data_IF_391054962711
#
_entry.id   IF_391054962711
#
_cell.length_a   1.000
_cell.length_b   1.000
_cell.length_c   1.000
_cell.angle_alpha   90.00
_cell.angle_beta   90.00
_cell.angle_gamma   90.00
#
_symmetry.space_group_name_H-M   'P 1'
#
loop_
_entity.id
_entity.type
_entity.pdbx_description
1 polymer ?
#
# COMPACT_ATOMS: atom_id res chain seq x y z
N UNK A 1 -21.10 2.77 3.23
CA UNK A 1 -20.78 3.18 2.76
C UNK A 1 -20.27 4.34 2.83
N UNK A 2 -20.06 4.69 3.40
CA UNK A 2 -19.35 6.12 3.80
C UNK A 2 -17.76 5.77 3.69
N UNK A 3 -17.61 5.07 3.04
CA UNK A 3 -16.22 5.06 3.23
C UNK A 3 -15.38 5.70 2.17
N UNK A 4 -16.34 6.60 1.10
CA UNK A 4 -15.47 7.12 0.41
C UNK A 4 -14.99 8.57 1.34
N UNK A 5 -15.17 8.90 2.53
CA UNK A 5 -14.72 10.21 2.49
C UNK A 5 -13.44 9.74 2.61
N UNK A 6 -12.42 11.06 2.14
CA UNK A 6 -10.81 10.77 2.31
C UNK A 6 -10.41 12.22 3.13
N UNK A 7 -9.59 12.28 3.30
CA UNK A 7 -9.13 13.73 4.58
C UNK A 7 -7.36 13.62 4.74
N UNK A 8 -6.92 14.71 5.88
CA UNK A 8 -5.48 14.79 5.20
C UNK A 8 -5.63 14.02 6.64
N UNK A 9 -4.44 13.16 6.93
CA UNK A 9 -3.92 12.21 8.45
C UNK A 9 -2.97 13.45 9.47
N UNK A 10 -3.32 13.23 10.96
CA UNK A 10 -2.96 14.18 11.20
C UNK A 10 -1.41 13.50 12.20
N UNK A 11 -0.49 13.05 11.59
CA UNK A 11 0.72 12.75 11.71
C UNK A 11 0.80 13.07 13.28
N UNK A 12 0.94 12.66 14.44
CA UNK A 12 1.69 12.63 15.90
C UNK A 12 3.05 12.59 15.95
N UNK A 13 3.38 11.96 15.29
CA UNK A 13 5.35 11.41 15.50
C UNK A 13 5.75 12.00 13.90
N UNK A 14 5.89 13.01 14.05
CA UNK A 14 6.50 13.83 13.01
C UNK A 14 7.92 13.36 12.69
N UNK A 15 8.85 12.66 13.15
CA UNK A 15 10.28 12.52 12.82
C UNK A 15 9.86 10.98 12.63
N UNK A 16 8.54 10.46 12.57
CA UNK A 16 8.75 9.09 11.41
C UNK A 16 8.13 8.91 10.31
N UNK A 17 7.33 10.58 9.68
CA UNK A 17 6.86 10.74 8.63
C UNK A 17 7.81 11.57 7.96
N UNK A 18 8.21 10.29 6.04
CA UNK A 18 9.25 10.92 5.87
C UNK A 18 8.53 11.36 4.36
N UNK A 19 6.99 11.40 3.83
CA UNK A 19 6.34 11.79 2.72
C UNK A 19 6.94 13.23 2.70
N UNK A 20 6.62 13.74 1.47
CA UNK A 20 6.99 14.98 0.97
C UNK A 20 5.57 15.89 1.40
N UNK A 21 4.59 15.36 1.12
CA UNK A 21 3.39 15.78 1.69
C UNK A 21 2.27 15.34 3.04
N UNK A 22 1.76 15.89 3.48
CA UNK A 22 0.64 15.46 4.51
C UNK A 22 0.13 14.44 3.63
N UNK A 23 -0.14 13.24 4.77
CA UNK A 23 -0.20 11.88 4.33
C UNK A 23 -1.99 12.04 4.08
N UNK A 24 -2.53 11.68 2.81
CA UNK A 24 -3.86 11.44 2.48
C UNK A 24 -4.87 10.23 2.53
N UNK A 25 -5.82 9.88 2.96
CA UNK A 25 -6.23 8.86 3.39
C UNK A 25 -7.51 9.20 2.25
N UNK A 26 -8.06 7.37 1.55
CA UNK A 26 -9.06 7.74 0.91
C UNK A 26 -9.88 6.74 1.05
N UNK A 27 -9.48 6.23 2.06
CA UNK A 27 -10.37 4.94 2.58
C UNK A 27 -10.64 5.37 3.86
N UNK A 28 -11.09 4.16 4.60
CA UNK A 28 -11.19 4.27 6.53
C UNK A 28 -10.13 2.70 6.40
N UNK A 29 -9.64 1.98 5.30
CA UNK A 29 -8.68 1.16 5.59
C UNK A 29 -7.45 1.75 6.05
N UNK A 30 -7.37 2.93 4.83
CA UNK A 30 -6.01 3.83 5.07
C UNK A 30 -5.91 4.62 6.03
N UNK A 31 -6.88 4.80 6.48
CA UNK A 31 -6.74 5.69 7.92
C UNK A 31 -6.58 5.00 9.11
N UNK A 32 -7.07 3.67 8.97
CA UNK A 32 -6.58 2.83 10.20
C UNK A 32 -5.09 2.34 10.25
N UNK A 33 -4.98 2.46 8.74
CA UNK A 33 -3.11 1.84 8.26
C UNK A 33 -2.22 2.58 9.34
N UNK A 34 -2.53 4.25 8.61
CA UNK A 34 -1.66 5.41 8.99
C UNK A 34 -1.65 5.38 10.09
N UNK A 35 -3.07 5.18 11.09
CA UNK A 35 -2.75 5.21 12.63
C UNK A 35 -1.96 4.08 13.05
N UNK A 36 -2.15 2.74 13.03
CA UNK A 36 -1.40 2.01 13.16
C UNK A 36 0.55 2.23 12.78
N UNK A 37 0.58 2.70 12.11
CA UNK A 37 1.99 2.96 11.15
C UNK A 37 2.67 4.17 12.50
N UNK A 38 1.71 4.84 12.60
CA UNK A 38 2.16 6.14 13.41
C UNK A 38 2.58 6.08 14.85
N UNK A 39 1.26 5.34 15.47
CA UNK A 39 1.93 4.89 16.85
C UNK A 39 2.79 3.97 16.84
N UNK A 40 3.07 2.58 16.12
CA UNK A 40 3.89 1.69 16.75
C UNK A 40 4.87 1.72 16.92
N UNK A 41 5.67 1.58 17.69
CA UNK A 41 7.42 2.02 18.10
C UNK A 41 8.26 0.60 17.38
N UNK A 42 7.92 0.09 16.75
CA UNK A 42 8.39 -1.09 15.61
C UNK A 42 8.15 -0.07 14.56
N UNK A 43 7.90 0.43 14.02
CA UNK A 43 7.70 1.25 12.91
C UNK A 43 8.39 2.63 12.98
N UNK A 44 9.68 2.40 12.62
CA UNK A 44 10.55 3.40 12.72
C UNK A 44 10.32 4.53 11.46
N UNK A 45 9.73 4.24 10.13
CA UNK A 45 9.71 5.49 9.26
C UNK A 45 8.53 4.74 8.13
N UNK A 46 7.67 6.12 8.04
CA UNK A 46 6.76 5.62 7.03
C UNK A 46 6.21 6.62 6.35
N UNK A 47 6.01 6.94 4.70
CA UNK A 47 5.34 7.55 4.11
C UNK A 47 4.23 7.15 3.31
N UNK A 48 3.61 7.86 2.84
CA UNK A 48 2.48 8.01 2.08
C UNK A 48 2.69 8.45 0.67
N UNK A 49 2.37 7.44 -0.05
CA UNK A 49 2.06 7.62 -1.99
C UNK A 49 3.47 8.59 -2.23
N UNK A 50 4.84 7.92 -1.59
CA UNK A 50 5.81 8.90 -2.02
C UNK A 50 7.07 8.56 -2.85
N UNK A 51 6.59 6.73 -3.69
CA UNK A 51 7.24 6.53 -4.44
C UNK A 51 6.59 6.45 -5.60
N UNK A 52 7.34 6.83 -6.87
CA UNK A 52 6.80 6.50 -8.52
C UNK A 52 7.35 5.41 -8.89
N UNK A 53 6.57 4.49 -9.44
CA UNK A 53 6.94 3.02 -10.22
C UNK A 53 6.68 2.88 -11.92
N UNK A 54 7.26 3.46 -12.48
CA UNK A 54 6.93 2.91 -14.29
C UNK A 54 6.34 1.77 -14.51
N UNK A 55 4.97 1.70 -15.04
CA UNK A 55 4.57 0.40 -15.46
C UNK A 55 4.28 0.66 -16.73
N UNK A 56 3.76 -0.51 -17.78
CA UNK A 56 3.37 -0.76 -19.03
C UNK A 56 1.91 -1.03 -18.19
N UNK A 57 0.98 -0.13 -18.74
CA UNK A 57 -0.39 -0.06 -19.04
C UNK A 57 -1.16 -0.78 -20.03
N UNK A 58 -1.61 -2.63 -19.06
CA UNK A 58 -1.76 -3.22 -19.96
C UNK A 58 -3.29 -2.79 -20.83
N UNK A 59 -3.95 -1.77 -20.76
CA UNK A 59 -5.03 -1.55 -21.41
C UNK A 59 -4.71 -0.73 -22.60
N UNK A 60 -3.82 0.08 -22.87
CA UNK A 60 -4.16 1.28 -23.55
C UNK A 60 -1.60 1.08 -23.78
N UNK A 61 -1.58 0.47 -23.79
CA UNK A 61 0.11 0.05 -23.79
C UNK A 61 1.12 1.24 -23.75
N UNK A 62 0.67 1.90 -22.81
CA UNK A 62 1.54 3.13 -22.33
C UNK A 62 2.06 2.62 -21.07
N UNK A 63 3.49 3.71 -20.96
CA UNK A 63 3.96 3.67 -19.59
C UNK A 63 2.96 5.25 -18.63
N UNK A 64 2.83 4.45 -17.78
CA UNK A 64 1.83 5.15 -16.21
C UNK A 64 3.01 4.79 -15.00
N UNK A 65 2.65 5.75 -14.46
CA UNK A 65 3.02 5.35 -12.99
C UNK A 65 2.63 5.51 -12.27
N UNK A 66 2.49 4.42 -10.98
CA UNK A 66 2.22 3.83 -9.86
C UNK A 66 2.62 4.47 -8.57
N UNK A 67 2.13 4.46 -7.73
CA UNK A 67 2.21 5.17 -6.37
C UNK A 67 1.86 4.23 -5.26
N UNK A 68 2.38 3.11 -4.96
CA UNK A 68 1.94 2.27 -3.41
C UNK A 68 1.59 3.55 -2.40
N UNK A 69 0.55 2.86 -1.81
CA UNK A 69 -0.18 3.38 -0.82
C UNK A 69 1.23 3.78 -0.02
N UNK A 70 1.89 3.06 0.85
CA UNK A 70 2.86 2.96 2.09
C UNK A 70 4.60 2.26 1.76
N UNK A 71 4.93 3.63 1.93
CA UNK A 71 6.52 3.27 2.09
C UNK A 71 6.81 3.18 3.85
N UNK A 72 7.27 1.44 4.58
CA UNK A 72 7.61 1.90 5.80
C UNK A 72 8.57 0.94 5.90
N UNK A 73 8.94 1.35 6.78
CA UNK A 73 10.57 0.53 7.60
C UNK A 73 10.46 0.15 8.82
N UNK A 74 10.57 -0.93 9.18
CA UNK A 74 10.09 -0.92 10.49
C UNK A 74 11.27 -2.32 10.86
N UNK A 75 11.41 -2.47 12.77
CA UNK A 75 12.01 -3.30 13.16
C UNK A 75 11.57 -4.81 13.43
N UNK A 76 11.87 -5.64 13.58
CA UNK A 76 11.55 -7.17 13.01
C UNK A 76 11.80 -7.76 14.95
N UNK A 77 11.16 -8.94 14.84
CA UNK A 77 11.46 -9.37 16.41
C UNK A 77 13.08 -9.81 16.11
N UNK A 78 13.38 -10.37 15.37
CA UNK A 78 15.17 -10.26 15.71
C UNK A 78 16.13 -8.81 15.62
N UNK A 79 15.13 -7.92 15.83
CA UNK A 79 16.05 -7.11 15.92
C UNK A 79 16.90 -6.33 14.43
N UNK A 80 16.11 -6.55 13.58
CA UNK A 80 16.60 -6.26 12.26
C UNK A 80 16.07 -5.04 11.80
N UNK A 81 16.14 -4.61 10.72
CA UNK A 81 15.05 -3.20 9.71
C UNK A 81 15.03 -4.34 8.66
N UNK A 82 14.01 -3.74 8.27
CA UNK A 82 13.08 -4.37 7.31
C UNK A 82 12.51 -2.45 6.45
N UNK A 83 12.58 -3.05 5.17
CA UNK A 83 11.61 -1.89 4.33
C UNK A 83 11.26 -2.60 3.19
N UNK A 84 9.33 -1.91 3.25
CA UNK A 84 8.33 -2.39 2.29
C UNK A 84 7.50 -1.63 1.68
N UNK A 85 7.10 -1.41 0.56
CA UNK A 85 6.33 -0.84 -0.60
C UNK A 85 4.90 -1.77 0.14
N UNK A 86 4.08 -1.40 0.58
CA UNK A 86 2.50 -1.44 0.62
C UNK A 86 1.35 -0.86 -0.02
N UNK A 87 0.68 -1.47 -0.55
CA UNK A 87 -0.46 -1.56 -0.88
C UNK A 87 -1.24 -1.99 -0.24
N UNK A 88 -3.04 -1.44 -0.07
CA UNK A 88 -3.83 -1.43 0.58
C UNK A 88 -5.45 -1.97 -0.26
N UNK A 89 -5.68 -3.24 -1.00
CA UNK A 89 -6.38 -3.20 -1.92
C UNK A 89 -7.64 -4.34 -1.34
N UNK A 90 -9.02 -3.94 -1.60
CA UNK A 90 -9.76 -5.42 -1.47
C UNK A 90 -9.97 -6.13 -1.97
N UNK A 91 -9.95 -7.37 -1.52
CA UNK A 91 -9.74 -8.83 -1.98
C UNK A 91 -10.37 -9.04 -3.25
N UNK A 92 -11.01 -8.22 -3.39
CA UNK A 92 -12.07 -8.56 -4.63
C UNK A 92 -11.23 -8.13 -5.55
N UNK A 93 -10.28 -7.38 -5.55
CA UNK A 93 -9.48 -6.23 -6.52
C UNK A 93 -8.14 -6.65 -7.49
N UNK A 94 -7.89 -7.84 -6.15
CA UNK A 94 -6.81 -8.81 -5.97
C UNK A 94 -6.74 -10.13 -6.97
N UNK A 95 -7.79 -10.60 -6.82
CA UNK A 95 -7.82 -12.18 -7.52
C UNK A 95 -8.90 -11.86 -8.69
N UNK A 96 -8.68 -12.56 -10.05
CA UNK A 96 -9.68 -12.93 -11.25
C UNK A 96 -10.80 -13.68 -10.60
N UNK A 97 -11.99 -14.08 -10.66
CA UNK A 97 -12.90 -14.58 -10.12
C UNK A 97 -13.80 -15.34 -11.58
N UNK A 98 -14.25 -16.45 -11.89
CA UNK A 98 -15.15 -16.89 -13.08
C UNK A 98 -16.27 -15.76 -13.12
N UNK A 99 -16.33 -15.55 -11.88
CA UNK A 99 -18.23 -14.56 -12.32
C UNK A 99 -17.50 -12.91 -12.48
N UNK A 100 -16.47 -12.62 -12.37
CA UNK A 100 -16.28 -11.11 -12.68
C UNK A 100 -16.54 -10.88 -13.84
N UNK A 101 -17.21 -9.44 -14.57
CA UNK A 101 -17.36 -8.68 -15.41
C UNK A 101 -16.56 -8.09 -16.12
N UNK A 102 -16.19 -8.05 -17.37
CA UNK A 102 -15.33 -7.26 -17.90
C UNK A 102 -14.65 -6.33 -17.18
N UNK A 103 -15.47 -5.25 -16.64
CA UNK A 103 -14.87 -3.96 -15.49
C UNK A 103 -13.91 -4.98 -14.95
N UNK A 104 -14.64 -5.58 -14.16
CA UNK A 104 -13.52 -6.11 -12.64
C UNK A 104 -12.60 -7.17 -13.11
N UNK A 105 -12.50 -7.46 -14.47
CA UNK A 105 -11.53 -8.08 -14.98
C UNK A 105 -10.28 -7.24 -15.41
N UNK A 106 -10.50 -5.93 -15.94
CA UNK A 106 -9.77 -5.32 -16.89
C UNK A 106 -9.13 -4.14 -14.92
N UNK A 107 -9.77 -3.76 -14.06
CA UNK A 107 -9.46 -3.71 -12.47
C UNK A 107 -8.07 -4.70 -12.54
N UNK A 108 -8.46 -5.86 -12.36
CA UNK A 108 -7.33 -6.83 -11.82
C UNK A 108 -6.19 -7.01 -12.57
N UNK A 109 -6.61 -6.84 -13.69
CA UNK A 109 -5.02 -6.69 -14.97
C UNK A 109 -4.26 -5.38 -14.48
N UNK A 110 -4.72 -4.06 -14.73
CA UNK A 110 -3.81 -3.36 -14.24
C UNK A 110 -3.27 -3.38 -13.29
N UNK A 111 -4.26 -4.18 -11.63
CA UNK A 111 -3.55 -4.01 -10.68
C UNK A 111 -2.10 -5.13 -10.75
N UNK A 112 -2.38 -6.10 -11.39
CA UNK A 112 -1.01 -7.20 -11.62
C UNK A 112 -0.16 -6.51 -12.21
N UNK A 113 -0.57 -5.51 -13.50
CA UNK A 113 0.71 -4.88 -13.94
C UNK A 113 1.70 -3.87 -13.08
N UNK A 114 0.70 -3.56 -12.46
CA UNK A 114 1.33 -2.58 -11.31
C UNK A 114 2.03 -3.24 -10.17
N UNK A 115 1.60 -3.95 -9.66
CA UNK A 115 2.25 -5.51 -8.67
C UNK A 115 3.65 -5.86 -9.34
N UNK A 116 3.59 -6.22 -10.35
CA UNK A 116 4.73 -6.97 -10.91
C UNK A 116 5.73 -5.94 -10.85
N UNK A 117 5.48 -4.88 -11.40
CA UNK A 117 6.96 -3.36 -11.67
C UNK A 117 6.96 -3.39 -10.28
N UNK A 118 6.04 -3.09 -9.62
CA UNK A 118 6.71 -3.02 -7.99
C UNK A 118 7.49 -3.65 -7.47
N UNK A 119 7.02 -5.24 -7.40
CA UNK A 119 7.96 -6.16 -6.74
C UNK A 119 9.18 -6.22 -7.84
N UNK A 120 9.68 -6.07 -9.34
CA UNK A 120 10.49 -6.03 -9.81
C UNK A 120 11.59 -4.45 -9.10
N UNK A 121 10.90 -3.55 -8.99
CA UNK A 121 11.24 -2.42 -8.56
C UNK A 121 12.01 -2.19 -7.13
N UNK A 122 10.90 -2.90 -6.27
CA UNK A 122 11.64 -3.37 -5.26
C UNK A 122 12.89 -4.09 -5.14
N UNK A 123 12.65 -5.07 -5.85
CA UNK A 123 14.33 -5.98 -5.67
C UNK A 123 15.66 -5.06 -5.88
N UNK A 124 15.50 -4.36 -6.95
CA UNK A 124 16.58 -3.66 -7.38
C UNK A 124 17.04 -2.41 -6.05
N UNK A 125 15.94 -2.04 -5.40
CA UNK A 125 16.37 -1.11 -4.25
C UNK A 125 16.39 -2.05 -2.54
N UNK A 126 16.57 -3.11 -2.18
CA UNK A 126 16.26 -3.90 -1.13
C UNK A 126 15.40 -4.03 -0.39
N UNK A 127 14.04 -3.43 -0.96
CA UNK A 127 12.88 -3.94 -0.60
C UNK A 127 12.01 -4.95 -0.61
N UNK A 128 10.33 -5.17 -0.09
CA UNK A 128 9.67 -5.96 -0.38
C UNK A 128 8.33 -5.22 -0.59
N UNK A 129 7.59 -5.97 -1.73
CA UNK A 129 6.72 -5.39 -1.89
C UNK A 129 5.41 -6.38 -1.38
N UNK A 130 4.35 -5.86 -1.14
CA UNK A 130 2.99 -6.33 -0.23
C UNK A 130 1.92 -5.87 -0.76
N UNK A 131 1.15 -6.68 -0.49
CA UNK A 131 -0.57 -5.77 -0.40
C UNK A 131 -1.08 -7.01 0.33
N UNK A 132 -1.50 -5.69 1.17
CA UNK A 132 -3.21 -6.11 2.14
C UNK A 132 -4.29 -6.05 1.84
N UNK A 133 -4.84 -6.87 2.00
CA UNK A 133 -5.90 -6.92 2.10
C UNK A 133 -6.79 -6.77 3.31
N UNK A 134 -8.41 -6.40 3.35
CA UNK A 134 -9.31 -6.58 5.09
C UNK A 134 -8.79 -7.49 5.98
N UNK A 135 -8.03 -8.87 4.95
CA UNK A 135 -7.83 -9.64 5.98
C UNK A 135 -6.79 -9.55 6.75
N UNK A 136 -5.65 -9.06 6.41
CA UNK A 136 -4.36 -8.59 7.06
C UNK A 136 -4.61 -7.28 7.54
N UNK A 137 -5.87 -6.51 7.26
CA UNK A 137 -5.45 -5.05 8.32
C UNK A 137 -6.25 -5.22 9.40
N UNK A 138 -7.60 -6.22 9.11
CA UNK A 138 -8.16 -6.13 10.41
C UNK A 138 -7.84 -7.39 11.22
N UNK A 139 -7.06 -8.34 10.46
CA UNK A 139 -6.92 -9.55 11.60
C UNK A 139 -5.38 -9.45 12.70
N UNK A 140 -4.52 -8.62 12.10
CA UNK A 140 -3.58 -8.55 12.60
C UNK A 140 -3.67 -7.89 14.21
N UNK A 141 -4.38 -7.25 14.54
CA UNK A 141 -4.90 -6.13 15.31
C UNK A 141 -5.54 -7.69 16.68
N UNK A 142 -6.22 -8.30 15.85
CA UNK A 142 -6.44 -9.63 16.69
C UNK A 142 -5.59 -10.48 17.47
N UNK A 143 -4.32 -10.47 16.74
CA UNK A 143 -3.27 -11.72 17.15
C UNK A 143 -2.73 -11.09 17.98
N UNK A 144 -2.79 -9.91 18.72
CA UNK A 144 -1.63 -8.95 19.67
C UNK A 144 -2.23 -8.72 20.96
#
# INVERSE_FOLDING_TARGET
MANFSKGIFQVRNAKKYVGNRPPTWRSSWEQVFMTFLDNNDNVLQWGSECVAIPYLHPLDGKMHRYFPDFLITYRTRENTMRAELIEIKPKNQSIIESKMNSRDRAVVAINYAKWAAATAWCKTQGLTFRVLTENDIFHQGSKR
#
